data_IF_670166116950
#
_entry.id   IF_670166116950
#
_cell.length_a   1.000
_cell.length_b   1.000
_cell.length_c   1.000
_cell.angle_alpha   90.00
_cell.angle_beta   90.00
_cell.angle_gamma   90.00
#
_symmetry.space_group_name_H-M   'P 1'
#
loop_
_entity.id
_entity.type
_entity.pdbx_description
1 polymer ?
#
# COMPACT_ATOMS: atom_id res chain seq x y z
N UNK A 1 -2.17 -31.88 1.12
CA UNK A 1 -0.80 -30.94 0.34
C UNK A 1 0.41 -31.34 0.08
N UNK A 2 1.23 -30.82 -0.57
CA UNK A 2 2.56 -31.34 -0.75
C UNK A 2 2.97 -29.52 -1.25
N UNK A 3 4.22 -29.37 -0.34
CA UNK A 3 4.41 -27.65 -0.69
C UNK A 3 6.32 -27.67 -0.24
N UNK A 4 6.87 -27.05 -1.27
CA UNK A 4 8.52 -27.10 -1.13
C UNK A 4 8.80 -25.87 -1.61
N UNK A 5 9.53 -25.19 -0.72
CA UNK A 5 10.15 -23.76 -0.92
C UNK A 5 11.93 -23.45 -0.99
N UNK A 6 12.11 -22.70 -2.22
CA UNK A 6 13.58 -22.51 -2.15
C UNK A 6 13.66 -20.84 -2.10
N UNK A 7 14.92 -19.86 -1.23
CA UNK A 7 15.26 -19.24 -1.24
C UNK A 7 16.76 -19.00 -1.90
N UNK A 8 17.34 -18.07 -2.73
CA UNK A 8 18.83 -17.86 -2.59
C UNK A 8 19.12 -16.25 -2.44
N UNK A 9 20.08 -15.56 -1.85
CA UNK A 9 20.61 -14.45 -1.59
C UNK A 9 22.23 -13.99 -1.99
N UNK A 10 21.86 -13.17 -2.68
CA UNK A 10 23.19 -12.72 -3.46
C UNK A 10 23.16 -11.65 -3.14
N UNK A 11 24.48 -10.62 -2.58
CA UNK A 11 24.61 -9.51 -2.80
C UNK A 11 25.87 -9.01 -3.12
N UNK A 12 26.05 -7.94 -3.65
CA UNK A 12 27.09 -6.82 -3.95
C UNK A 12 27.84 -5.69 -2.92
N UNK A 13 28.53 -5.39 -2.66
CA UNK A 13 28.85 -4.10 -2.08
C UNK A 13 29.79 -2.81 -2.75
N UNK A 14 29.36 -1.77 -2.99
CA UNK A 14 30.32 -0.64 -3.50
C UNK A 14 30.93 0.85 -2.99
N UNK A 15 31.86 0.52 -1.68
CA UNK A 15 31.79 0.89 -0.73
C UNK A 15 32.40 2.30 -1.23
N UNK A 16 32.85 2.60 -2.26
CA UNK A 16 32.58 4.06 -2.67
C UNK A 16 32.25 4.39 -3.69
N UNK A 17 31.01 3.86 -3.79
CA UNK A 17 29.60 4.50 -4.69
C UNK A 17 29.13 5.73 -4.10
N UNK A 18 29.15 7.00 -4.40
CA UNK A 18 28.33 8.54 -3.76
C UNK A 18 27.53 8.63 -4.28
N UNK A 19 26.40 9.68 -4.11
CA UNK A 19 25.52 10.18 -4.91
C UNK A 19 24.97 11.22 -3.59
N UNK A 20 25.24 12.54 -4.20
CA UNK A 20 24.71 13.75 -3.13
C UNK A 20 23.30 13.92 -3.45
N UNK A 21 22.46 13.90 -4.78
CA UNK A 21 21.14 13.62 -4.70
C UNK A 21 20.37 12.79 -3.81
N UNK A 22 20.95 11.40 -3.96
CA UNK A 22 20.13 10.48 -2.98
C UNK A 22 20.79 10.00 -1.75
N UNK A 23 21.78 11.15 -0.94
CA UNK A 23 22.37 10.70 -0.24
C UNK A 23 23.11 9.87 0.20
N UNK A 24 23.13 8.96 -1.29
CA UNK A 24 24.31 7.69 -1.15
C UNK A 24 25.80 7.60 -0.16
N UNK A 25 26.13 7.51 0.37
CA UNK A 25 27.50 6.62 1.19
C UNK A 25 27.38 5.57 1.44
N UNK A 26 28.37 5.03 0.02
CA UNK A 26 28.37 3.19 -0.41
C UNK A 26 27.26 3.02 -0.51
N UNK A 27 26.97 1.47 -1.31
CA UNK A 27 26.05 1.28 -1.63
C UNK A 27 25.84 -0.15 -1.48
N UNK A 28 25.09 -1.18 -0.95
CA UNK A 28 24.97 -2.15 -1.24
C UNK A 28 23.78 -2.89 -1.68
N UNK A 29 23.69 -4.01 -2.87
CA UNK A 29 22.73 -4.79 -3.29
C UNK A 29 22.50 -5.85 -3.08
N UNK A 30 21.45 -6.17 -2.73
CA UNK A 30 20.77 -7.72 -2.33
C UNK A 30 20.18 -7.98 -3.64
N UNK A 31 19.96 -9.49 -3.99
CA UNK A 31 18.63 -9.80 -4.68
C UNK A 31 18.48 -11.44 -3.76
N UNK A 32 17.21 -11.79 -3.92
CA UNK A 32 16.77 -12.66 -3.29
C UNK A 32 15.25 -13.23 -3.86
N UNK A 33 15.87 -13.84 -5.39
CA UNK A 33 14.88 -15.06 -6.20
C UNK A 33 14.59 -15.66 -5.13
N UNK A 34 13.29 -16.35 -4.91
CA UNK A 34 12.73 -17.63 -4.62
C UNK A 34 12.07 -18.50 -5.30
N UNK A 35 11.53 -19.47 -4.94
CA UNK A 35 9.96 -20.14 -5.87
C UNK A 35 9.31 -21.85 -4.46
N UNK A 36 8.16 -20.96 -4.53
CA UNK A 36 7.64 -22.17 -3.72
C UNK A 36 6.40 -22.81 -4.33
N UNK A 37 6.67 -23.90 -4.43
CA UNK A 37 5.98 -25.02 -5.42
C UNK A 37 4.42 -25.27 -4.27
N UNK A 38 3.61 -25.36 -4.53
CA UNK A 38 2.19 -26.27 -3.78
C UNK A 38 1.18 -27.31 -4.79
N UNK A 39 1.02 -28.22 -4.08
CA UNK A 39 0.43 -29.22 -4.47
C UNK A 39 -0.94 -29.57 -3.68
N UNK A 40 -2.42 -29.53 -4.21
CA UNK A 40 -3.31 -29.75 -3.54
C UNK A 40 -3.97 -30.50 -4.83
N UNK A 41 -4.50 -31.62 -4.25
CA UNK A 41 -5.17 -32.63 -5.14
C UNK A 41 -6.41 -32.20 -5.09
N UNK A 42 -7.26 -32.61 -6.32
CA UNK A 42 -8.57 -32.40 -6.21
C UNK A 42 -9.53 -32.58 -5.29
N UNK A 43 -10.39 -31.92 -4.13
CA UNK A 43 -11.46 -32.38 -3.07
C UNK A 43 -12.23 -33.68 -3.99
N UNK A 44 -12.97 -34.35 -3.50
CA UNK A 44 -13.94 -35.56 -3.26
C UNK A 44 -15.23 -34.69 -3.80
N UNK A 45 -15.29 -33.84 -2.84
CA UNK A 45 -16.74 -33.01 -3.26
C UNK A 45 -16.17 -31.08 -3.47
N UNK A 46 -16.49 -31.01 -4.61
CA UNK A 46 -15.82 -29.26 -4.72
C UNK A 46 -16.42 -28.07 -4.13
N UNK A 47 -15.88 -26.85 -3.79
CA UNK A 47 -16.26 -26.13 -3.47
C UNK A 47 -17.48 -25.45 -3.51
N UNK A 48 -17.69 -25.49 -4.87
CA UNK A 48 -19.41 -25.13 -4.99
C UNK A 48 -20.65 -25.83 -4.70
N UNK A 49 -20.12 -27.05 -4.21
CA UNK A 49 -21.31 -27.94 -3.46
C UNK A 49 -21.35 -27.83 -1.93
N UNK A 50 -20.00 -27.26 -1.41
CA UNK A 50 -20.06 -27.16 -0.18
C UNK A 50 -20.88 -26.26 0.47
N UNK A 51 -21.50 -26.01 1.59
CA UNK A 51 -21.67 -24.82 2.48
C UNK A 51 -20.59 -24.01 2.00
N UNK A 52 -20.66 -22.39 1.97
CA UNK A 52 -19.90 -21.64 2.42
C UNK A 52 -20.09 -20.69 3.34
N UNK A 53 -19.16 -20.76 4.78
CA UNK A 53 -19.01 -20.56 5.74
C UNK A 53 -17.60 -19.24 5.38
N UNK A 54 -16.93 -19.43 4.73
CA UNK A 54 -15.74 -18.64 4.57
C UNK A 54 -15.90 -18.91 2.47
N UNK A 55 -15.39 -17.88 1.63
CA UNK A 55 -15.08 -17.76 0.70
C UNK A 55 -14.57 -17.07 0.12
N UNK A 56 -13.24 -17.16 -0.74
CA UNK A 56 -12.63 -16.34 -1.51
C UNK A 56 -12.97 -15.21 -2.03
N UNK A 57 -12.70 -13.85 -1.47
CA UNK A 57 -13.13 -12.60 -1.48
C UNK A 57 -11.75 -11.62 -2.90
N UNK A 58 -12.19 -11.38 -3.81
CA UNK A 58 -10.99 -10.51 -4.52
C UNK A 58 -10.80 -9.70 -3.67
N UNK A 59 -9.19 -9.65 -3.93
CA UNK A 59 -8.43 -9.01 -3.21
C UNK A 59 -7.47 -8.22 -3.39
N UNK A 60 -6.52 -6.47 -3.82
CA UNK A 60 -5.88 -6.17 -3.76
C UNK A 60 -4.95 -6.60 -3.70
N UNK A 61 -4.54 -7.30 -2.54
CA UNK A 61 -3.22 -8.11 -2.18
C UNK A 61 -3.17 -9.13 -2.58
N UNK A 62 -1.90 -9.98 -3.14
CA UNK A 62 -1.74 -11.35 -3.52
C UNK A 62 -2.01 -12.14 -2.57
N UNK A 63 -3.34 -13.22 -2.79
CA UNK A 63 -3.47 -14.28 -1.39
C UNK A 63 -2.15 -15.07 -1.28
N UNK A 64 -1.96 -15.65 -0.03
CA UNK A 64 -1.42 -16.76 0.51
C UNK A 64 -1.73 -18.01 -0.59
N UNK A 65 -0.35 -18.85 -0.61
CA UNK A 65 -0.67 -20.17 -1.84
C UNK A 65 -0.37 -21.05 -0.54
N UNK A 66 0.24 -21.05 0.50
CA UNK A 66 0.51 -22.01 1.08
C UNK A 66 -0.47 -22.18 2.26
N UNK A 67 -0.43 -23.18 2.71
CA UNK A 67 -1.43 -23.66 3.72
C UNK A 67 -0.35 -23.82 5.10
N UNK A 68 -0.72 -23.28 6.24
CA UNK A 68 -2.54 -22.62 6.52
C UNK A 68 -3.00 -21.06 6.46
N UNK A 69 -2.19 -20.64 5.34
CA UNK A 69 -1.84 -18.92 5.57
C UNK A 69 -3.21 -18.52 4.30
N UNK A 70 -3.17 -19.43 3.49
CA UNK A 70 -4.47 -19.49 2.91
C UNK A 70 -5.75 -19.99 3.64
N UNK A 71 -6.64 -19.39 4.26
CA UNK A 71 -7.73 -19.88 5.35
C UNK A 71 -8.82 -19.55 4.67
N UNK A 72 -9.45 -19.70 3.67
CA UNK A 72 -10.91 -19.36 2.59
C UNK A 72 -11.24 -20.99 2.97
N UNK A 73 -11.15 -21.88 3.69
CA UNK A 73 -11.26 -23.69 3.63
C UNK A 73 -12.26 -23.61 2.63
N UNK A 74 -13.28 -23.69 2.79
CA UNK A 74 -14.74 -23.99 1.57
C UNK A 74 -14.45 -23.67 0.47
N UNK A 75 -13.09 -22.86 0.07
CA UNK A 75 -13.34 -22.26 -1.43
C UNK A 75 -11.66 -23.10 -1.42
N UNK A 76 -11.30 -23.75 -0.97
CA UNK A 76 -10.20 -24.50 -1.35
C UNK A 76 -10.14 -26.00 -2.61
N UNK A 77 -10.09 -25.63 -4.05
CA UNK A 77 -9.83 -26.33 -5.12
C UNK A 77 -8.40 -26.97 -5.03
N UNK A 78 -8.66 -27.68 -6.43
CA UNK A 78 -7.01 -28.36 -6.44
C UNK A 78 -6.29 -26.92 -6.87
N UNK A 79 -5.13 -27.46 -6.47
CA UNK A 79 -4.05 -26.46 -6.56
C UNK A 79 -2.87 -26.97 -7.19
N UNK A 80 -2.41 -26.55 -8.09
CA UNK A 80 -0.94 -26.87 -8.79
C UNK A 80 0.15 -25.40 -9.39
N UNK A 81 0.69 -25.14 -8.52
CA UNK A 81 1.16 -23.68 -8.91
C UNK A 81 2.55 -23.82 -8.09
N UNK A 82 3.35 -23.03 -8.86
CA UNK A 82 4.70 -22.29 -8.74
C UNK A 82 5.03 -20.67 -8.32
N UNK A 83 4.65 -20.26 -7.30
CA UNK A 83 4.83 -19.02 -7.22
C UNK A 83 6.46 -18.55 -7.31
N UNK A 84 6.75 -17.94 -8.08
CA UNK A 84 8.18 -16.71 -7.82
C UNK A 84 7.75 -15.37 -7.29
N UNK A 85 9.24 -15.59 -6.72
CA UNK A 85 9.67 -14.05 -5.92
C UNK A 85 11.05 -13.08 -6.31
N UNK A 86 11.07 -12.34 -6.44
CA UNK A 86 12.12 -11.69 -6.74
C UNK A 86 12.21 -10.00 -6.17
N UNK A 87 13.30 -10.13 -4.86
CA UNK A 87 13.30 -9.48 -4.09
C UNK A 87 14.46 -8.26 -4.20
N UNK A 88 14.65 -7.08 -4.61
CA UNK A 88 16.03 -6.31 -4.76
C UNK A 88 15.99 -5.28 -3.91
N UNK A 89 16.92 -5.39 -2.73
CA UNK A 89 17.25 -4.40 -1.89
C UNK A 89 18.84 -3.80 -1.86
N UNK A 90 18.10 -2.45 -2.03
CA UNK A 90 19.30 -1.12 -2.10
C UNK A 90 19.31 -0.64 -0.96
N UNK A 91 20.69 -0.92 0.18
CA UNK A 91 21.32 -0.05 0.64
C UNK A 91 22.31 1.01 0.66
N UNK A 92 22.42 1.84 1.68
CA UNK A 92 22.70 3.22 1.95
C UNK A 92 23.40 3.40 2.99
N UNK A 93 24.47 4.04 3.62
CA UNK A 93 24.84 4.73 4.84
C UNK A 93 24.28 6.26 4.54
N UNK A 94 23.28 6.55 6.10
CA UNK A 94 22.78 7.96 6.31
C UNK A 94 22.49 7.85 7.53
N UNK A 95 23.56 9.23 8.36
CA UNK A 95 23.16 8.99 10.17
C UNK A 95 24.02 8.14 10.79
N UNK A 96 25.03 7.55 9.59
CA UNK A 96 25.91 6.22 10.40
C UNK A 96 25.73 4.82 10.49
N UNK A 97 23.96 4.81 9.95
CA UNK A 97 23.38 3.66 10.11
C UNK A 97 23.12 3.40 8.86
N UNK A 98 21.83 1.92 8.64
CA UNK A 98 22.51 1.14 7.38
C UNK A 98 20.82 0.92 6.93
N UNK A 99 20.47 2.24 5.63
CA UNK A 99 18.66 2.12 5.46
C UNK A 99 19.00 1.82 3.80
N UNK A 100 17.64 1.35 4.25
CA UNK A 100 16.71 0.82 2.68
C UNK A 100 16.36 1.82 1.89
N UNK A 101 17.45 2.43 0.63
CA UNK A 101 17.05 3.10 -0.61
C UNK A 101 16.08 2.40 -1.41
N UNK A 102 15.56 1.51 -1.70
CA UNK A 102 15.35 0.92 -2.40
C UNK A 102 14.68 -0.64 -1.75
N UNK A 103 13.47 -0.98 -1.61
CA UNK A 103 13.09 -2.52 -1.42
C UNK A 103 12.06 -2.50 -2.35
N UNK A 104 12.24 -3.38 -3.66
CA UNK A 104 11.46 -3.73 -4.49
C UNK A 104 11.17 -5.52 -4.37
N UNK A 105 9.74 -5.18 -4.46
CA UNK A 105 9.21 -7.03 -4.66
C UNK A 105 8.61 -7.05 -5.86
N UNK A 106 8.63 -8.55 -6.52
CA UNK A 106 8.26 -8.91 -7.69
C UNK A 106 7.66 -10.34 -7.45
N UNK A 107 6.06 -10.92 -7.45
CA UNK A 107 6.01 -11.76 -7.69
C UNK A 107 4.49 -12.14 -8.27
N UNK A 108 5.57 -13.60 -9.00
CA UNK A 108 4.29 -13.81 -9.88
C UNK A 108 4.28 -15.39 -9.89
N UNK A 109 2.62 -15.81 -9.80
CA UNK A 109 2.45 -17.54 -9.76
C UNK A 109 2.13 -18.06 -11.13
N UNK A 110 2.60 -19.48 -11.57
CA UNK A 110 2.67 -19.87 -12.52
C UNK A 110 1.51 -21.17 -11.62
N UNK A 111 0.29 -21.26 -12.72
CA UNK A 111 -0.35 -22.35 -12.82
C UNK A 111 -0.22 -23.36 -13.73
N UNK A 112 0.24 -24.30 -13.49
CA UNK A 112 0.62 -25.65 -14.24
C UNK A 112 -0.38 -26.40 -14.43
N UNK A 113 -1.68 -26.53 -13.95
CA UNK A 113 -2.78 -26.96 -14.32
C UNK A 113 -3.96 -26.11 -13.68
N UNK A 114 -4.23 -25.05 -14.31
CA UNK A 114 -5.34 -24.44 -13.82
C UNK A 114 -6.80 -24.78 -14.47
N UNK A 115 -7.73 -24.77 -13.40
CA UNK A 115 -8.98 -25.45 -13.41
C UNK A 115 -9.74 -24.39 -14.11
N UNK A 116 -10.90 -24.37 -14.20
CA UNK A 116 -11.62 -24.12 -15.46
C UNK A 116 -11.82 -22.34 -15.32
N UNK A 117 -12.32 -21.93 -14.09
CA UNK A 117 -12.15 -20.30 -13.58
C UNK A 117 -10.81 -19.80 -13.51
N UNK A 118 -9.84 -20.06 -13.52
CA UNK A 118 -8.02 -20.16 -13.67
C UNK A 118 -7.49 -19.89 -14.48
N UNK A 119 -6.72 -18.41 -14.60
CA UNK A 119 -5.50 -17.81 -15.67
C UNK A 119 -4.29 -18.90 -15.25
N UNK A 120 -3.38 -19.10 -16.25
CA UNK A 120 -2.17 -19.62 -16.25
C UNK A 120 -1.47 -19.11 -15.79
N UNK A 121 -1.30 -17.60 -15.16
CA UNK A 121 -0.54 -16.67 -14.67
C UNK A 121 -1.26 -16.06 -13.57
N UNK A 122 -1.26 -15.58 -12.80
CA UNK A 122 -1.69 -14.65 -11.52
C UNK A 122 -1.43 -13.34 -12.23
N UNK A 123 -1.92 -12.03 -11.70
CA UNK A 123 -1.43 -11.03 -12.09
C UNK A 123 0.43 -10.77 -11.71
N UNK A 124 1.27 -10.22 -12.71
CA UNK A 124 2.66 -10.11 -12.03
C UNK A 124 2.21 -8.56 -11.05
N UNK A 125 2.15 -8.95 -9.49
CA UNK A 125 2.39 -8.17 -8.55
C UNK A 125 3.90 -7.75 -8.39
N UNK A 126 3.59 -5.98 -8.34
CA UNK A 126 4.79 -5.46 -7.74
C UNK A 126 4.80 -4.34 -6.86
N UNK A 127 5.60 -4.58 -6.10
CA UNK A 127 5.48 -3.84 -4.71
C UNK A 127 7.39 -2.90 -4.42
N UNK A 128 7.10 -1.53 -4.71
CA UNK A 128 8.52 -0.82 -4.68
C UNK A 128 8.09 0.51 -2.83
N UNK A 129 9.55 0.24 -2.46
CA UNK A 129 9.56 1.51 -1.37
C UNK A 129 10.70 2.26 -2.11
N UNK A 130 10.79 3.54 -1.89
CA UNK A 130 11.83 4.36 -2.44
C UNK A 130 12.26 5.35 -1.71
N UNK A 131 13.33 5.47 -0.75
CA UNK A 131 13.46 6.79 0.68
C UNK A 131 14.76 7.74 -0.74
N UNK A 132 14.88 8.11 -1.38
CA UNK A 132 15.76 8.93 -2.12
C UNK A 132 16.39 9.99 -1.07
N UNK A 133 15.70 10.91 -0.27
CA UNK A 133 15.90 11.07 0.96
C UNK A 133 15.37 10.82 2.12
N UNK A 134 16.03 11.27 3.32
CA UNK A 134 15.74 10.92 4.82
C UNK A 134 13.75 11.27 5.05
N UNK A 135 13.52 12.61 4.20
CA UNK A 135 12.31 13.09 4.17
C UNK A 135 11.64 13.27 3.16
N UNK A 136 12.05 11.90 2.03
CA UNK A 136 10.87 12.00 0.90
C UNK A 136 10.84 10.36 0.61
N UNK A 137 9.64 9.92 0.70
CA UNK A 137 9.22 8.28 0.66
C UNK A 137 8.24 8.56 -0.80
N UNK A 138 8.71 7.39 -1.42
CA UNK A 138 7.94 6.66 -2.87
C UNK A 138 7.63 5.62 -2.67
N UNK A 139 6.46 5.35 -2.42
CA UNK A 139 5.70 3.84 -2.53
C UNK A 139 4.75 3.21 -3.87
N UNK A 140 4.91 2.34 -4.38
CA UNK A 140 4.08 1.73 -5.54
C UNK A 140 4.50 0.69 -5.40
N UNK A 141 3.02 0.09 -6.17
CA UNK A 141 2.34 -1.18 -5.95
C UNK A 141 1.37 -1.14 -7.04
N UNK A 142 1.53 -2.28 -7.89
CA UNK A 142 1.27 -2.32 -8.97
C UNK A 142 0.98 -3.52 -9.17
N UNK A 143 -0.53 -4.36 -9.74
CA UNK A 143 -0.72 -5.60 -10.57
C UNK A 143 -1.41 -5.64 -11.96
N UNK A 144 -0.59 -6.28 -12.97
CA UNK A 144 -0.83 -6.07 -14.21
C UNK A 144 -1.00 -7.76 -14.85
N UNK A 145 -2.05 -8.34 -15.15
CA UNK A 145 -2.46 -8.95 -15.83
C UNK A 145 -2.12 -9.37 -16.96
N UNK A 146 -0.64 -10.35 -16.51
CA UNK A 146 0.16 -10.50 -17.93
C UNK A 146 -0.39 -11.70 -19.24
N UNK A 147 -1.64 -12.34 -18.73
CA UNK A 147 -2.11 -13.33 -19.63
C UNK A 147 -3.44 -11.79 -20.48
N UNK A 148 -3.92 -11.08 -19.75
CA UNK A 148 -5.06 -10.09 -20.57
C UNK A 148 -4.33 -8.88 -21.19
N UNK A 149 -2.79 -8.68 -20.52
CA UNK A 149 -2.58 -7.46 -20.85
C UNK A 149 -2.64 -5.94 -20.11
N UNK A 150 -3.42 -6.19 -19.07
CA UNK A 150 -4.40 -5.28 -18.53
C UNK A 150 -3.76 -4.69 -16.97
N UNK A 151 -3.81 -3.50 -16.89
CA UNK A 151 -3.68 -2.82 -15.63
C UNK A 151 -4.53 -3.44 -14.72
N UNK A 152 -5.21 -3.65 -13.19
CA UNK A 152 -5.82 -4.15 -12.57
C UNK A 152 -5.57 -3.22 -11.32
N UNK A 153 -4.57 -3.47 -10.54
CA UNK A 153 -4.44 -2.10 -10.20
C UNK A 153 -3.32 -1.30 -9.92
N UNK A 154 -3.26 0.25 -9.55
CA UNK A 154 -1.89 1.22 -9.43
C UNK A 154 -2.47 1.69 -8.01
N UNK A 155 -1.49 1.74 -6.99
CA UNK A 155 -1.38 2.46 -5.92
C UNK A 155 0.09 3.24 -6.35
N UNK A 156 0.29 4.62 -5.94
CA UNK A 156 1.45 5.29 -5.70
C UNK A 156 1.32 6.58 -4.48
N UNK A 157 2.26 6.31 -3.24
CA UNK A 157 1.98 7.31 -2.15
C UNK A 157 3.91 8.06 -2.66
N UNK A 158 3.54 9.54 -2.73
CA UNK A 158 4.37 10.30 -2.25
C UNK A 158 4.57 11.41 -1.20
N UNK A 159 5.14 10.61 -0.36
CA UNK A 159 5.51 11.49 1.27
C UNK A 159 6.55 12.47 1.41
N UNK A 160 6.19 14.14 1.83
CA UNK A 160 7.39 14.49 1.66
C UNK A 160 7.02 14.87 3.33
N UNK A 161 8.21 15.26 4.02
CA UNK A 161 8.43 15.71 5.76
C UNK A 161 9.57 15.87 5.70
N UNK A 162 10.38 17.12 5.31
CA UNK A 162 11.48 18.03 5.52
C UNK A 162 11.86 18.36 6.41
N UNK A 163 10.95 18.72 7.46
CA UNK A 163 10.87 19.41 8.82
C UNK A 163 9.77 19.22 9.54
N UNK A 164 9.78 19.61 11.07
CA UNK A 164 8.30 19.68 11.94
C UNK A 164 7.63 20.82 11.02
N UNK A 165 7.60 21.61 10.40
CA UNK A 165 6.78 22.60 10.21
C UNK A 165 6.13 22.10 9.30
N UNK A 166 5.77 21.07 7.79
CA UNK A 166 5.03 20.63 7.04
C UNK A 166 5.32 19.50 6.62
N UNK A 167 4.12 18.39 5.75
CA UNK A 167 4.10 17.24 5.08
C UNK A 167 3.34 17.72 4.17
N UNK A 168 3.70 16.95 3.15
CA UNK A 168 2.53 16.76 2.32
C UNK A 168 2.74 15.47 1.78
N UNK A 169 1.58 14.50 1.64
CA UNK A 169 1.45 13.37 0.85
C UNK A 169 0.65 13.38 -0.30
N UNK A 170 0.82 12.85 -1.66
CA UNK A 170 0.12 12.67 -2.58
C UNK A 170 -0.06 11.37 -3.08
N UNK A 171 -1.50 11.13 -3.25
CA UNK A 171 -1.82 9.33 -3.80
C UNK A 171 -2.12 9.53 -4.47
N UNK A 172 -2.14 8.27 -5.64
CA UNK A 172 -3.01 7.77 -6.84
C UNK A 172 -3.37 6.41 -6.46
N UNK A 173 -4.23 6.36 -6.97
CA UNK A 173 -5.16 5.16 -6.80
C UNK A 173 -5.96 4.63 -8.09
N UNK A 174 -5.59 3.58 -8.73
CA UNK A 174 -6.65 3.13 -9.71
C UNK A 174 -6.72 1.54 -9.61
N UNK A 175 -8.32 1.29 -9.56
CA UNK A 175 -8.35 0.19 -9.83
C UNK A 175 -9.37 0.06 -11.27
N UNK A 176 -8.82 -1.25 -11.57
CA UNK A 176 -9.41 -1.56 -12.67
C UNK A 176 -11.19 -1.97 -12.59
N UNK A 177 -12.27 -1.38 -12.95
CA UNK A 177 -13.63 -2.06 -13.09
C UNK A 177 -13.85 -3.53 -13.37
N UNK A 178 -14.31 -4.24 -12.46
CA UNK A 178 -14.72 -5.72 -13.09
C UNK A 178 -13.42 -6.75 -11.92
N UNK A 179 -12.30 -5.93 -11.30
CA UNK A 179 -11.34 -6.44 -11.35
C UNK A 179 -11.85 -6.60 -9.27
N UNK A 180 -11.90 -5.96 -9.02
CA UNK A 180 -12.31 -5.80 -7.25
C UNK A 180 -14.06 -5.36 -7.26
N UNK A 181 -14.10 -4.28 -7.96
CA UNK A 181 -15.49 -3.80 -7.81
C UNK A 181 -16.18 -2.65 -8.67
N UNK A 182 -16.55 -1.85 -9.10
CA UNK A 182 -16.60 -1.00 -9.89
C UNK A 182 -15.56 -0.18 -10.58
N UNK A 183 -14.36 -0.43 -10.20
CA UNK A 183 -13.25 0.24 -10.65
C UNK A 183 -13.21 1.93 -9.70
N UNK A 184 -12.06 2.45 -9.65
CA UNK A 184 -11.70 3.65 -9.16
C UNK A 184 -10.53 4.66 -9.93
N UNK A 185 -10.29 5.94 -9.95
CA UNK A 185 -9.00 6.15 -10.93
C UNK A 185 -9.02 7.45 -9.25
N UNK A 186 -8.52 7.11 -8.39
CA UNK A 186 -9.17 8.50 -7.20
C UNK A 186 -7.18 9.22 -6.77
N UNK A 187 -7.02 10.46 -6.58
CA UNK A 187 -5.66 11.25 -6.68
C UNK A 187 -6.38 11.87 -5.64
N UNK A 188 -5.45 11.44 -4.20
CA UNK A 188 -5.43 11.90 -2.60
C UNK A 188 -4.29 13.18 -2.67
N UNK A 189 -5.05 13.88 -1.76
CA UNK A 189 -3.45 14.74 -1.11
C UNK A 189 -3.77 15.79 0.11
N UNK A 190 -2.50 15.39 1.26
CA UNK A 190 -3.33 15.85 2.37
C UNK A 190 -1.66 16.29 2.73
N UNK A 191 -2.11 17.58 2.76
CA UNK A 191 -0.94 18.41 3.06
C UNK A 191 -1.28 19.21 4.87
N UNK A 192 -0.65 18.83 5.69
CA UNK A 192 -0.09 19.45 7.38
C UNK A 192 0.57 20.50 6.93
N UNK A 193 0.14 21.76 7.82
CA UNK A 193 0.85 22.74 8.31
C UNK A 193 0.98 23.45 9.54
N UNK A 194 2.06 23.21 10.18
CA UNK A 194 2.23 24.32 11.53
C UNK A 194 2.42 25.61 11.46
N UNK A 195 1.35 26.14 11.79
CA UNK A 195 1.80 27.69 11.30
C UNK A 195 2.77 28.47 12.61
N UNK A 196 3.03 27.56 13.45
CA UNK A 196 3.26 28.58 15.04
C UNK A 196 3.16 27.01 15.99
N UNK A 197 4.01 27.25 17.37
CA UNK A 197 3.31 26.29 18.32
C UNK A 197 2.37 26.09 18.85
N UNK A 198 1.39 26.74 18.39
CA UNK A 198 0.17 26.88 18.71
C UNK A 198 -1.08 27.03 17.92
N UNK A 199 -0.75 26.26 16.77
CA UNK A 199 -1.27 26.61 15.80
C UNK A 199 -1.25 25.40 14.37
N UNK A 200 -2.17 24.84 13.89
CA UNK A 200 -1.72 23.88 12.41
C UNK A 200 -2.92 24.00 11.55
N UNK A 201 -2.77 24.01 10.21
CA UNK A 201 -3.77 23.65 9.42
C UNK A 201 -3.31 22.08 8.96
N UNK A 202 -4.29 21.60 8.61
CA UNK A 202 -4.84 20.58 7.31
C UNK A 202 -5.63 20.55 6.38
N UNK A 203 -5.31 20.41 5.19
CA UNK A 203 -6.01 20.23 3.92
C UNK A 203 -5.59 18.55 3.45
N UNK A 204 -7.12 18.03 3.26
CA UNK A 204 -7.14 16.73 2.50
C UNK A 204 -8.41 17.11 1.32
N UNK A 205 -7.95 16.93 0.42
CA UNK A 205 -8.75 16.52 -1.14
C UNK A 205 -8.43 14.98 -1.65
N UNK A 206 -9.69 14.60 -2.27
CA UNK A 206 -9.88 13.19 -2.68
C UNK A 206 -10.68 13.52 -4.30
N UNK A 207 -9.33 13.80 -5.01
CA UNK A 207 -10.28 13.73 -6.30
C UNK A 207 -10.17 12.88 -7.55
N UNK A 208 -12.01 12.51 -8.31
CA UNK A 208 -11.64 11.20 -8.52
C UNK A 208 -11.55 11.62 -10.38
N UNK A 209 -10.10 11.03 -10.92
CA UNK A 209 -9.80 11.32 -11.78
C UNK A 209 -11.16 10.82 -13.42
N UNK A 210 -11.78 9.65 -12.91
CA UNK A 210 -12.70 8.84 -14.12
C UNK A 210 -13.80 10.15 -14.16
N UNK A 211 -14.23 10.51 -13.64
CA UNK A 211 -15.48 11.44 -13.66
C UNK A 211 -15.30 12.85 -13.49
N UNK A 212 -13.67 13.24 -13.14
CA UNK A 212 -13.02 14.72 -13.17
C UNK A 212 -13.61 15.41 -12.05
N UNK A 213 -14.36 14.66 -10.83
CA UNK A 213 -14.87 15.50 -9.77
C UNK A 213 -13.45 15.48 -8.23
N UNK A 214 -13.78 16.71 -7.58
CA UNK A 214 -13.24 16.66 -6.24
C UNK A 214 -14.38 16.16 -5.20
N UNK A 215 -14.11 14.73 -5.15
CA UNK A 215 -15.35 14.28 -4.31
C UNK A 215 -15.40 14.69 -2.78
N UNK A 216 -14.06 14.84 -1.83
CA UNK A 216 -14.07 15.19 -0.75
C UNK A 216 -13.07 16.38 -0.58
N UNK A 217 -13.55 17.31 0.46
CA UNK A 217 -12.32 18.25 0.71
C UNK A 217 -12.69 18.29 2.14
N UNK A 218 -11.32 18.43 3.13
CA UNK A 218 -11.51 19.02 4.64
C UNK A 218 -10.56 19.72 4.27
N UNK A 219 -10.56 20.94 5.32
CA UNK A 219 -10.31 21.99 5.90
C UNK A 219 -9.97 22.13 7.47
N UNK A 220 -9.05 21.64 7.91
CA UNK A 220 -9.07 21.87 9.77
C UNK A 220 -7.97 22.93 10.25
N UNK A 221 -8.30 23.60 11.54
CA UNK A 221 -7.60 23.91 11.93
C UNK A 221 -7.17 23.70 13.41
N UNK A 222 -6.53 23.26 13.88
CA UNK A 222 -6.11 23.03 15.57
C UNK A 222 -5.55 24.33 16.44
N UNK A 223 -5.74 24.23 17.18
CA UNK A 223 -4.93 24.99 18.10
C UNK A 223 -4.68 24.52 19.43
N UNK A 224 -3.26 24.25 19.41
CA UNK A 224 -2.75 23.96 21.17
C UNK A 224 -2.63 24.35 21.84
N UNK A 225 -3.61 24.26 23.40
CA UNK A 225 -4.09 24.81 24.32
C UNK A 225 -2.79 24.05 25.12
N UNK A 226 -2.81 24.58 26.57
CA UNK A 226 -1.51 24.41 27.67
C UNK A 226 -2.32 23.05 28.02
N UNK A 227 -3.63 22.52 27.63
CA UNK A 227 -4.03 20.83 28.95
C UNK A 227 -5.12 20.53 27.81
N UNK A 228 -5.22 21.13 26.74
CA UNK A 228 -6.57 20.53 25.72
C UNK A 228 -5.72 20.78 24.28
N UNK A 229 -6.53 20.23 23.05
CA UNK A 229 -6.02 20.82 21.74
C UNK A 229 -7.75 20.87 21.14
N UNK A 230 -7.59 21.79 20.34
CA UNK A 230 -9.18 22.06 19.46
C UNK A 230 -8.89 21.85 18.56
N UNK A 231 -10.07 21.40 17.64
CA UNK A 231 -9.77 21.58 16.13
C UNK A 231 -11.51 21.50 15.57
N UNK A 232 -11.13 22.90 14.85
CA UNK A 232 -12.20 23.10 13.69
C UNK A 232 -12.27 22.97 11.90
N UNK A 233 -12.62 21.49 11.68
CA UNK A 233 -12.97 21.32 10.54
C UNK A 233 -14.33 21.54 9.71
N UNK A 234 -13.90 22.26 8.57
CA UNK A 234 -15.23 22.50 7.45
C UNK A 234 -14.75 21.30 6.66
N UNK A 235 -16.08 20.59 6.05
CA UNK A 235 -15.52 19.56 5.35
C UNK A 235 -16.66 19.72 3.62
N UNK A 236 -16.29 19.54 2.77
CA UNK A 236 -17.28 19.77 1.48
C UNK A 236 -17.27 18.16 0.99
N UNK A 237 -18.43 17.78 0.81
CA UNK A 237 -18.89 16.62 0.09
C UNK A 237 -19.70 16.66 -1.10
N UNK A 238 -18.91 16.20 -2.10
CA UNK A 238 -20.01 16.14 -3.87
C UNK A 238 -20.22 15.18 -3.97
N UNK A 239 -21.68 14.80 -3.72
CA UNK A 239 -22.06 13.56 -3.94
C UNK A 239 -22.42 12.52 -5.10
N UNK A 240 -21.99 13.14 -6.05
CA UNK A 240 -22.20 12.74 -7.63
C UNK A 240 -23.42 13.15 -8.18
N UNK A 241 -24.49 12.85 -7.59
CA UNK A 241 -25.99 12.87 -8.08
C UNK A 241 -26.45 13.83 -6.61
N UNK A 242 -27.36 14.99 -6.92
CA UNK A 242 -27.69 15.86 -6.37
C UNK A 242 -26.84 17.14 -5.89
N UNK A 243 -27.30 17.66 -4.66
CA UNK A 243 -26.56 18.59 -3.60
C UNK A 243 -25.83 18.14 -3.11
N UNK A 244 -24.22 19.29 -3.17
CA UNK A 244 -22.74 19.03 -1.95
C UNK A 244 -23.21 19.17 -0.55
N UNK A 245 -22.95 18.61 -0.19
CA UNK A 245 -22.99 18.60 1.39
C UNK A 245 -21.66 19.16 1.94
N UNK A 246 -22.40 19.92 2.96
CA UNK A 246 -21.24 20.98 3.49
C UNK A 246 -21.39 20.49 5.18
N UNK A 247 -20.45 20.32 5.72
CA UNK A 247 -20.26 20.02 7.34
C UNK A 247 -19.00 20.47 8.11
N UNK A 248 -19.60 21.23 9.01
CA UNK A 248 -18.84 22.20 10.32
C UNK A 248 -18.91 21.26 11.26
N UNK A 249 -17.46 20.87 12.06
CA UNK A 249 -17.30 20.16 12.77
C UNK A 249 -16.12 20.65 13.60
N UNK A 250 -16.50 20.65 15.76
CA UNK A 250 -15.92 20.98 16.21
C UNK A 250 -15.99 19.99 17.05
N UNK A 251 -13.67 19.98 17.49
CA UNK A 251 -13.60 18.85 18.19
C UNK A 251 -12.74 19.12 19.13
N UNK A 252 -12.63 18.22 20.18
CA UNK A 252 -11.61 19.14 21.37
C UNK A 252 -11.31 17.21 21.91
N UNK A 253 -9.57 17.63 22.49
CA UNK A 253 -8.98 16.05 23.20
C UNK A 253 -8.11 17.29 24.81
N UNK A 254 -8.36 16.49 25.87
CA UNK A 254 -8.12 16.89 26.63
C UNK A 254 -6.13 15.98 26.57
N UNK A 255 -5.05 16.67 26.98
CA UNK A 255 -4.41 16.13 27.24
C UNK A 255 -3.87 15.51 27.88
N UNK A 256 -4.54 15.04 29.00
CA UNK A 256 -4.12 14.49 29.88
C UNK A 256 -4.36 12.95 30.41
N UNK A 257 -5.79 12.83 28.94
CA UNK A 257 -6.54 11.88 28.68
C UNK A 257 -6.28 11.74 27.83
N UNK A 258 -5.59 11.55 26.45
CA UNK A 258 -5.84 11.87 25.26
C UNK A 258 -6.86 10.66 24.00
N UNK A 259 -7.58 11.15 23.31
CA UNK A 259 -8.33 10.11 22.47
C UNK A 259 -7.32 9.63 21.32
N UNK A 260 -6.26 10.31 21.19
CA UNK A 260 -5.27 10.42 19.83
C UNK A 260 -3.74 10.73 20.74
N UNK A 261 -3.09 9.52 20.49
CA UNK A 261 -1.25 10.25 20.38
C UNK A 261 -1.11 11.24 19.33
N UNK A 262 0.14 11.90 19.66
CA UNK A 262 0.53 13.10 19.93
C UNK A 262 1.38 12.24 18.36
N UNK A 263 1.09 12.98 17.11
CA UNK A 263 1.84 12.71 15.83
C UNK A 263 0.92 11.77 14.59
N UNK A 264 0.13 11.45 15.06
CA UNK A 264 -0.79 10.56 14.45
C UNK A 264 -1.37 11.49 13.24
N UNK A 265 -1.96 12.82 13.25
CA UNK A 265 -2.30 13.41 12.35
C UNK A 265 -1.36 14.13 11.45
N UNK A 266 -0.33 13.65 11.56
CA UNK A 266 0.81 13.84 10.48
C UNK A 266 0.74 12.77 8.99
N UNK A 267 0.93 13.10 7.96
CA UNK A 267 1.15 12.17 6.75
C UNK A 267 1.76 10.57 7.01
N UNK A 268 1.08 9.80 8.22
CA UNK A 268 1.59 8.60 7.96
C UNK A 268 1.86 7.95 6.77
N UNK A 269 3.08 7.63 6.25
CA UNK A 269 2.58 6.72 5.02
C UNK A 269 1.88 5.44 5.28
N UNK A 270 1.04 5.44 4.60
CA UNK A 270 0.18 3.99 5.11
C UNK A 270 1.15 2.82 4.90
N UNK A 271 1.38 2.14 6.14
CA UNK A 271 1.53 0.71 6.26
C UNK A 271 0.90 -0.07 5.94
N UNK A 272 1.08 -0.91 4.33
CA UNK A 272 0.90 -1.53 4.00
C UNK A 272 0.32 -2.60 4.73
N UNK A 273 -0.70 -2.37 5.43
CA UNK A 273 -0.92 -4.09 6.66
C UNK A 273 -0.63 -5.48 6.05
N UNK A 274 0.51 -5.46 6.78
CA UNK A 274 0.97 -7.12 6.29
C UNK A 274 2.39 -7.34 6.57
N UNK A 275 3.22 -6.54 7.26
CA UNK A 275 4.54 -6.48 8.17
C UNK A 275 4.52 -6.85 9.90
#
# INVERSE_FOLDING_TARGET
NTGMDVSFKASRLWAGATNSLLQIDGLRHIIEPSASYVFIPRPDTSPPQLPQFDSESPSPLLLPIELPDYNDIDSIDSENVIRFGLRNTLQTKRGGEIEHLIDWNILLDWRLRPNATQQTFNDLYSQLEFHPRTWLTLQSQTRYDINGGSLNLAYHELTFTPNEWWSWGIGHEYLRAGFVDSGDNLISSTMFLRVNDNWGFRTTHDFNALDGRLQQQFYTVYRDMRSWTAALTFRVTDNGIGPKDYTVAFSFSIKAHPRHNVGRDAVEPYHLVGE
#
